data_IF_822141823814
#
_entry.id   IF_822141823814
#
_cell.length_a   1.000
_cell.length_b   1.000
_cell.length_c   1.000
_cell.angle_alpha   90.00
_cell.angle_beta   90.00
_cell.angle_gamma   90.00
#
_symmetry.space_group_name_H-M   'P 1'
#
loop_
_entity.id
_entity.type
_entity.pdbx_description
1 polymer ?
#
# COMPACT_ATOMS: atom_id res chain seq x y z
N UNK A 1 -12.45 12.36 2.26
CA UNK A 1 -10.79 11.76 2.14
C UNK A 1 -10.57 10.73 3.05
N UNK A 2 -10.07 9.31 3.09
CA UNK A 2 -9.52 8.72 4.61
C UNK A 2 -8.60 8.95 4.18
N UNK A 3 -7.55 8.80 5.41
CA UNK A 3 -6.14 8.82 5.62
C UNK A 3 -6.28 7.10 6.46
N UNK A 4 -5.79 6.49 6.15
CA UNK A 4 -5.42 4.82 7.35
C UNK A 4 -4.48 4.29 7.22
N UNK A 5 -4.24 4.20 7.96
CA UNK A 5 -2.52 3.56 8.65
C UNK A 5 -2.27 4.43 10.50
N UNK A 6 -1.99 2.95 10.99
CA UNK A 6 -1.37 3.35 12.32
C UNK A 6 0.05 3.27 12.35
N UNK A 7 0.58 2.73 12.78
CA UNK A 7 2.56 2.54 13.59
C UNK A 7 2.83 1.29 13.06
N UNK A 8 4.04 1.81 11.77
CA UNK A 8 5.06 0.69 11.77
C UNK A 8 5.94 0.72 12.32
N UNK A 9 6.66 -0.25 12.69
CA UNK A 9 8.45 -0.21 13.22
C UNK A 9 9.04 0.23 12.09
N UNK A 10 8.87 0.70 10.57
CA UNK A 10 9.15 1.09 9.83
C UNK A 10 8.81 3.01 10.10
N UNK A 11 7.69 3.35 10.65
CA UNK A 11 7.66 4.77 10.54
C UNK A 11 7.45 4.88 11.95
N UNK A 12 7.54 4.68 13.06
CA UNK A 12 7.42 5.10 14.48
C UNK A 12 8.62 6.07 14.40
N UNK A 13 9.71 6.29 13.72
CA UNK A 13 10.88 7.93 14.31
C UNK A 13 9.99 8.60 13.74
N UNK A 14 9.80 8.50 12.74
CA UNK A 14 8.93 9.75 11.58
C UNK A 14 7.69 10.54 12.01
N UNK A 15 6.85 9.14 12.56
CA UNK A 15 5.64 9.30 12.92
C UNK A 15 5.36 8.61 14.10
N UNK A 16 5.47 9.24 15.13
CA UNK A 16 5.39 8.58 16.32
C UNK A 16 3.84 8.86 17.03
N UNK A 17 2.62 9.30 16.15
CA UNK A 17 1.24 9.36 16.22
C UNK A 17 0.40 8.38 15.12
N UNK A 18 1.33 7.65 14.39
CA UNK A 18 0.87 6.97 13.74
C UNK A 18 0.69 8.11 12.22
N UNK A 19 0.80 6.97 10.91
CA UNK A 19 1.10 7.36 9.93
C UNK A 19 -0.43 8.48 9.47
N UNK A 20 -1.64 7.94 9.28
CA UNK A 20 -2.89 8.92 9.25
C UNK A 20 -3.16 10.03 9.70
N UNK A 21 -2.57 10.10 11.50
CA UNK A 21 -2.23 11.54 11.99
C UNK A 21 -1.60 12.42 11.33
N UNK A 22 -0.32 12.35 10.57
CA UNK A 22 0.72 12.72 10.42
C UNK A 22 -0.15 13.41 8.76
N UNK A 23 -0.63 12.26 7.93
CA UNK A 23 -0.85 13.05 6.99
C UNK A 23 -2.06 13.91 6.81
N UNK A 24 -3.07 13.04 7.50
CA UNK A 24 -4.28 14.80 8.38
C UNK A 24 -3.66 15.76 8.03
N UNK A 25 -2.57 16.28 9.27
CA UNK A 25 -1.91 17.94 9.58
C UNK A 25 -1.07 17.86 8.40
N UNK A 26 -0.83 17.55 7.38
CA UNK A 26 -0.04 17.74 6.21
C UNK A 26 -0.96 18.24 5.45
N UNK A 27 -2.05 17.31 5.14
CA UNK A 27 -3.38 17.80 4.67
C UNK A 27 -3.71 18.88 4.73
N UNK A 28 -4.12 19.43 6.06
CA UNK A 28 -4.75 20.46 6.38
C UNK A 28 -3.73 21.74 6.26
N UNK A 29 -2.52 21.51 6.63
CA UNK A 29 -1.20 22.57 6.13
C UNK A 29 -1.05 22.57 4.78
N UNK A 30 -1.86 22.08 3.99
CA UNK A 30 -2.23 22.39 2.38
C UNK A 30 -3.62 23.03 1.96
N UNK A 31 -4.18 23.10 3.18
CA UNK A 31 -5.67 23.85 2.82
C UNK A 31 -6.72 22.87 3.20
N UNK A 32 -6.43 22.33 3.16
CA UNK A 32 -7.44 21.13 2.93
C UNK A 32 -8.54 21.16 4.14
N UNK A 33 -9.99 20.91 3.59
CA UNK A 33 -10.51 21.16 4.86
C UNK A 33 -11.19 20.40 6.05
N UNK A 34 -11.01 20.31 7.50
CA UNK A 34 -10.79 19.43 8.36
C UNK A 34 -12.15 18.46 8.35
N UNK A 35 -13.44 18.97 8.19
CA UNK A 35 -13.84 18.41 7.72
C UNK A 35 -14.67 17.47 6.41
N UNK A 36 -13.43 17.22 5.30
CA UNK A 36 -13.60 16.80 4.15
C UNK A 36 -12.47 15.47 4.52
N UNK A 37 -11.89 15.34 5.51
CA UNK A 37 -10.88 14.40 6.29
C UNK A 37 -11.50 13.42 7.38
N UNK A 38 -11.30 12.36 7.24
CA UNK A 38 -11.63 11.04 7.58
C UNK A 38 -10.21 10.72 8.42
N UNK A 39 -9.74 9.78 9.42
CA UNK A 39 -9.04 9.31 9.71
C UNK A 39 -9.40 7.90 10.63
N UNK A 40 -8.01 7.05 9.69
CA UNK A 40 -8.35 5.78 10.54
C UNK A 40 -7.22 5.44 11.03
N UNK A 41 -6.00 5.01 12.15
CA UNK A 41 -5.14 5.05 12.99
C UNK A 41 -4.67 3.52 13.61
N UNK A 42 -5.19 2.50 13.67
CA UNK A 42 -5.60 0.92 13.71
C UNK A 42 -5.02 0.23 12.70
N UNK A 43 -4.98 0.36 11.49
CA UNK A 43 -4.05 -0.39 10.59
C UNK A 43 -3.04 -0.79 10.38
N UNK A 44 -2.61 -1.89 10.40
CA UNK A 44 -1.27 -2.56 10.58
C UNK A 44 -0.69 -2.86 8.81
N UNK A 45 -1.36 -2.82 8.20
CA UNK A 45 -1.55 -3.85 6.83
C UNK A 45 -2.12 -3.32 6.11
N UNK A 46 -2.13 -3.58 4.19
CA UNK A 46 -2.77 -2.96 3.42
C UNK A 46 -4.49 -3.58 3.03
N UNK A 47 -4.33 -5.30 3.71
CA UNK A 47 -5.83 -5.71 4.10
C UNK A 47 -6.74 -4.71 5.26
N UNK A 48 -6.29 -4.06 6.23
CA UNK A 48 -6.36 -3.47 7.22
C UNK A 48 -6.59 -2.15 6.88
N UNK A 49 -6.06 -1.50 6.08
CA UNK A 49 -6.22 0.04 5.80
C UNK A 49 -7.57 -0.50 4.81
N UNK A 50 -7.83 -0.80 4.21
CA UNK A 50 -8.73 -1.07 3.23
C UNK A 50 -10.02 -1.20 4.07
N UNK A 51 -10.64 -2.22 4.79
CA UNK A 51 -11.91 -2.86 5.57
C UNK A 51 -11.80 -2.30 6.56
N UNK A 52 -10.83 -1.36 7.63
CA UNK A 52 -10.99 -0.05 8.59
C UNK A 52 -11.41 1.47 7.82
N UNK A 53 -10.69 1.66 6.41
CA UNK A 53 -11.50 2.59 5.66
C UNK A 53 -12.80 2.41 5.84
N UNK A 54 -13.17 1.55 4.42
CA UNK A 54 -14.55 0.77 4.68
C UNK A 54 -15.58 1.16 5.94
N UNK A 55 -15.16 0.39 7.02
CA UNK A 55 -15.94 0.67 8.30
C UNK A 55 -15.68 2.41 8.60
N UNK A 56 -14.92 2.83 8.57
CA UNK A 56 -14.67 4.36 8.78
C UNK A 56 -16.26 5.18 7.67
N UNK A 57 -16.10 4.52 6.61
CA UNK A 57 -16.54 5.84 5.51
C UNK A 57 -18.27 4.67 5.99
N UNK A 58 -18.21 3.71 6.86
CA UNK A 58 -19.35 3.12 6.67
C UNK A 58 -20.46 3.80 8.18
N UNK A 59 -19.73 4.01 8.86
CA UNK A 59 -20.06 5.02 10.09
C UNK A 59 -20.59 6.34 10.02
N UNK A 60 -20.01 7.09 8.64
CA UNK A 60 -19.93 7.92 8.30
C UNK A 60 -21.24 8.12 7.30
N UNK A 61 -21.76 7.35 7.33
CA UNK A 61 -23.26 7.25 6.23
C UNK A 61 -22.57 7.12 4.44
N UNK A 62 -21.23 7.17 4.36
CA UNK A 62 -20.87 7.45 2.89
C UNK A 62 -20.80 5.93 2.27
N UNK A 63 -21.52 5.46 1.06
CA UNK A 63 -21.43 4.36 0.31
C UNK A 63 -20.78 4.61 -0.77
N UNK A 64 -19.30 4.92 -1.24
CA UNK A 64 -19.40 4.83 -2.70
C UNK A 64 -19.23 3.87 -3.44
N UNK A 65 -19.41 4.41 -4.95
CA UNK A 65 -19.40 3.34 -5.57
C UNK A 65 -17.81 3.04 -6.60
N UNK A 66 -17.30 3.79 -6.77
CA UNK A 66 -15.86 3.92 -6.40
C UNK A 66 -14.59 4.17 -5.59
N UNK A 67 -13.42 4.03 -5.34
CA UNK A 67 -12.18 4.53 -4.71
C UNK A 67 -11.08 4.96 -5.16
N UNK A 68 -10.30 5.49 -4.83
CA UNK A 68 -9.27 5.74 -5.77
C UNK A 68 -8.17 5.51 -4.64
N UNK A 69 -7.36 4.41 -4.69
CA UNK A 69 -6.48 4.24 -3.60
C UNK A 69 -4.49 4.96 -3.92
N UNK A 70 -4.37 5.53 -3.39
CA UNK A 70 -3.50 6.55 -3.14
C UNK A 70 -2.37 5.18 -2.88
N UNK A 71 -1.22 4.90 -3.46
CA UNK A 71 0.07 4.28 -2.72
C UNK A 71 1.03 4.38 -3.48
N UNK A 72 2.58 3.67 -2.85
CA UNK A 72 3.24 3.78 -3.15
C UNK A 72 3.59 3.28 -4.65
N UNK A 73 4.66 3.50 -5.94
CA UNK A 73 4.37 3.23 -7.41
C UNK A 73 4.11 0.95 -7.31
N UNK A 74 5.51 0.83 -6.46
CA UNK A 74 5.42 -0.41 -6.93
C UNK A 74 4.04 -1.41 -5.69
N UNK A 75 3.53 -0.96 -5.08
CA UNK A 75 2.46 -1.51 -4.29
C UNK A 75 1.07 -1.50 -5.15
N UNK A 76 1.33 -0.43 -6.11
CA UNK A 76 -0.54 -0.58 -6.76
C UNK A 76 -1.52 -1.92 -7.11
N UNK A 77 -0.32 -2.88 -8.00
CA UNK A 77 -1.23 -3.85 -8.01
C UNK A 77 -1.85 -5.14 -7.03
N UNK A 78 -0.74 -4.63 -6.00
CA UNK A 78 -1.12 -5.13 -4.28
C UNK A 78 -1.96 -4.65 -3.74
N UNK A 79 -1.99 -3.56 -3.67
CA UNK A 79 -3.30 -2.75 -3.24
C UNK A 79 -4.53 -2.69 -3.91
N UNK A 80 -4.57 -3.03 -5.69
CA UNK A 80 -5.60 -3.57 -5.97
C UNK A 80 -6.17 -4.74 -5.71
N UNK A 81 -5.17 -5.67 -5.82
CA UNK A 81 -6.02 -7.12 -5.82
C UNK A 81 -5.82 -7.21 -4.87
N UNK A 82 -5.62 -6.71 -3.25
CA UNK A 82 -6.09 -6.38 -2.27
C UNK A 82 -7.77 -6.07 -2.08
N UNK A 83 -7.99 -5.26 -2.27
CA UNK A 83 -9.42 -4.20 -2.49
C UNK A 83 -9.90 -4.95 -2.89
N UNK A 84 -9.80 -5.53 -4.17
CA UNK A 84 -11.00 -6.25 -5.06
C UNK A 84 -11.34 -7.71 -4.12
N UNK A 85 -10.06 -8.11 -3.25
CA UNK A 85 -10.68 -9.31 -2.05
C UNK A 85 -11.48 -8.81 -0.94
N UNK A 86 -10.98 -8.11 -0.55
CA UNK A 86 -11.94 -7.27 0.84
C UNK A 86 -13.25 -6.36 0.52
N UNK A 87 -13.18 -5.65 -0.51
CA UNK A 87 -14.42 -5.05 -0.93
C UNK A 87 -14.91 -4.94 -1.90
N UNK A 88 -15.19 -6.43 -2.67
CA UNK A 88 -15.84 -6.18 -3.95
C UNK A 88 -16.71 -5.03 -4.59
N UNK A 89 -17.57 -5.15 -3.66
CA UNK A 89 -19.04 -3.91 -4.04
C UNK A 89 -18.03 -3.10 -4.71
N UNK A 90 -16.71 -2.11 -4.72
CA UNK A 90 -16.45 -1.08 -5.16
C UNK A 90 -15.58 -1.04 -6.37
N UNK A 91 -16.00 -0.33 -7.46
CA UNK A 91 -15.13 -0.18 -8.20
C UNK A 91 -13.85 0.39 -7.83
N UNK A 92 -12.17 -0.04 -8.13
CA UNK A 92 -11.01 0.55 -7.53
C UNK A 92 -10.24 1.01 -8.83
N UNK A 93 -9.63 2.02 -8.71
CA UNK A 93 -8.70 2.62 -8.90
C UNK A 93 -7.99 2.66 -8.61
N UNK A 94 -6.49 2.44 -8.70
CA UNK A 94 -5.12 3.00 -8.06
C UNK A 94 -4.52 4.05 -8.32
N UNK A 95 -3.72 4.91 -8.01
CA UNK A 95 -2.56 5.87 -8.23
C UNK A 95 -1.51 5.54 -7.42
N UNK A 96 -0.59 6.60 -8.17
CA UNK A 96 0.56 7.09 -7.13
C UNK A 96 1.46 8.16 -8.00
N UNK A 97 2.19 8.82 -7.12
CA UNK A 97 3.28 9.52 -8.01
C UNK A 97 3.81 8.98 -9.02
N UNK A 98 4.26 9.85 -10.01
CA UNK A 98 4.43 9.53 -11.66
C UNK A 98 6.36 9.64 -11.11
N UNK A 99 6.73 8.46 -10.56
CA UNK A 99 8.33 8.53 -10.16
C UNK A 99 8.59 7.13 -10.79
N UNK A 100 10.05 7.48 -11.73
CA UNK A 100 11.06 6.79 -12.11
C UNK A 100 11.95 6.00 -11.17
N UNK A 101 12.10 4.73 -11.23
CA UNK A 101 12.92 3.72 -10.43
C UNK A 101 14.02 4.22 -9.76
N UNK A 102 14.94 4.98 -10.78
CA UNK A 102 15.78 5.46 -10.41
C UNK A 102 15.81 6.99 -9.55
N UNK A 103 14.74 7.40 -9.72
CA UNK A 103 14.66 8.86 -8.67
C UNK A 103 14.31 8.92 -7.23
N UNK A 104 13.28 6.69 -7.43
CA UNK A 104 12.88 6.37 -6.09
C UNK A 104 14.15 5.72 -5.39
N UNK A 105 15.07 5.25 -5.79
CA UNK A 105 16.49 4.20 -5.70
C UNK A 105 17.26 5.96 -5.05
N UNK A 106 16.95 7.42 -5.56
CA UNK A 106 18.03 7.94 -5.16
C UNK A 106 17.35 8.63 -3.69
N UNK A 107 15.73 8.85 -3.92
CA UNK A 107 15.34 9.17 -2.82
C UNK A 107 15.36 8.44 -1.91
N UNK A 108 15.77 7.28 -1.70
CA UNK A 108 15.37 6.04 -0.52
C UNK A 108 16.85 6.09 0.09
N UNK A 109 18.32 6.46 -0.83
CA UNK A 109 19.49 6.42 -0.33
C UNK A 109 20.43 4.71 -0.52
N UNK A 110 19.14 4.10 -0.70
CA UNK A 110 19.84 2.60 -0.60
C UNK A 110 19.15 1.67 -1.74
N UNK A 111 20.19 1.49 -2.71
CA UNK A 111 19.36 0.46 -3.90
C UNK A 111 18.94 -0.98 -3.51
N UNK A 112 19.85 -1.59 -2.62
CA UNK A 112 19.15 -2.99 -2.31
C UNK A 112 18.08 -2.89 -1.65
N UNK A 113 17.88 -1.98 -0.38
CA UNK A 113 16.59 -2.26 -0.17
C UNK A 113 15.61 -1.80 -0.48
N UNK A 114 15.59 -0.80 -1.34
CA UNK A 114 14.45 -0.60 -3.02
C UNK A 114 14.01 -2.04 -3.73
N UNK A 115 14.96 -2.92 -3.94
CA UNK A 115 15.19 -4.39 -4.57
C UNK A 115 14.45 -5.28 -3.65
N UNK A 116 14.55 -5.13 -2.27
CA UNK A 116 14.27 -5.87 -0.88
C UNK A 116 12.47 -5.95 -1.26
N UNK A 117 12.52 -4.37 -0.98
CA UNK A 117 10.70 -3.82 -1.14
C UNK A 117 9.89 -4.48 -2.88
N UNK A 118 10.63 -4.05 -3.64
CA UNK A 118 9.99 -4.51 -4.67
C UNK A 118 9.93 -5.66 -5.05
N UNK A 119 11.25 -6.79 -4.57
CA UNK A 119 10.53 -8.69 -4.67
C UNK A 119 9.60 -8.64 -3.54
N UNK A 120 9.72 -8.11 -2.25
CA UNK A 120 8.91 -8.43 -1.19
C UNK A 120 7.36 -8.18 -1.38
N UNK A 121 6.99 -7.03 -2.28
CA UNK A 121 6.02 -6.67 -2.64
C UNK A 121 5.37 -7.58 -3.78
N UNK A 122 6.45 -8.25 -5.03
CA UNK A 122 5.76 -9.16 -5.92
C UNK A 122 5.55 -10.34 -5.06
N UNK A 123 6.57 -10.83 -4.63
CA UNK A 123 6.03 -12.25 -3.64
C UNK A 123 4.76 -12.45 -3.11
N UNK A 124 4.24 -11.51 -2.82
CA UNK A 124 3.19 -11.43 -1.78
C UNK A 124 1.79 -11.12 -3.15
N UNK A 125 2.29 -10.52 -4.10
CA UNK A 125 1.25 -10.88 -5.38
C UNK A 125 1.32 -11.86 -5.32
N UNK A 126 1.96 -12.84 -5.76
CA UNK A 126 2.12 -14.37 -6.24
C UNK A 126 1.52 -15.35 -4.39
N UNK A 127 1.95 -15.00 -3.37
CA UNK A 127 1.50 -15.90 -2.37
C UNK A 127 0.13 -15.48 -1.86
N UNK A 128 -0.21 -14.40 -1.53
CA UNK A 128 -1.45 -14.01 -1.18
C UNK A 128 -3.07 -14.21 -1.58
N UNK A 129 -3.24 -14.80 -2.94
CA UNK A 129 -4.02 -15.08 -3.35
C UNK A 129 -4.38 -16.71 -2.90
N UNK A 130 -3.67 -17.32 -2.16
CA UNK A 130 -3.13 -18.80 -2.19
C UNK A 130 -3.85 -18.41 -0.95
N UNK A 131 -3.44 -17.69 0.20
CA UNK A 131 -3.90 -17.53 1.60
C UNK A 131 -5.65 -16.80 1.56
N UNK A 132 -5.96 -16.67 0.66
CA UNK A 132 -7.13 -15.94 0.10
C UNK A 132 -7.20 -13.85 1.03
N UNK A 133 -6.06 -13.52 0.93
CA UNK A 133 -5.80 -12.03 1.15
C UNK A 133 -5.90 -11.42 0.09
N UNK A 134 -5.12 -11.52 -0.98
CA UNK A 134 -5.80 -10.84 -2.53
C UNK A 134 -6.69 -11.82 -3.61
N UNK A 135 -7.06 -11.14 -4.85
CA UNK A 135 -7.69 -11.62 -5.58
C UNK A 135 -5.96 -12.03 -6.73
N UNK A 136 -6.28 -13.38 -7.63
CA UNK A 136 -5.46 -13.47 -8.78
C UNK A 136 -4.70 -12.63 -9.48
N UNK A 137 -3.61 -12.48 -9.47
CA UNK A 137 -3.10 -11.19 -10.82
C UNK A 137 -2.03 -12.54 -11.66
N UNK A 138 -1.98 -12.18 -13.27
CA UNK A 138 -1.56 -12.40 -13.81
C UNK A 138 0.26 -11.91 -13.90
N UNK A 139 1.09 -12.68 -13.78
CA UNK A 139 2.35 -12.67 -13.93
C UNK A 139 3.08 -12.76 -14.37
N UNK A 140 3.52 -12.13 -15.56
CA UNK A 140 4.32 -12.50 -16.95
C UNK A 140 5.91 -13.38 -16.58
N UNK A 141 5.87 -14.11 -17.26
CA UNK A 141 7.03 -15.31 -16.76
C UNK A 141 8.54 -14.37 -17.10
N UNK A 142 8.44 -13.43 -17.68
CA UNK A 142 9.85 -12.06 -17.85
C UNK A 142 10.20 -11.78 -16.08
N UNK A 143 9.09 -11.30 -15.41
CA UNK A 143 9.16 -11.14 -14.29
C UNK A 143 9.18 -11.71 -12.70
N UNK A 144 8.61 -13.16 -13.18
CA UNK A 144 8.83 -14.22 -12.48
C UNK A 144 10.46 -14.83 -12.33
N UNK A 145 10.71 -14.59 -13.72
CA UNK A 145 12.11 -15.07 -14.18
C UNK A 145 13.42 -14.03 -13.50
N UNK A 146 13.27 -12.45 -13.69
CA UNK A 146 13.91 -11.40 -12.55
C UNK A 146 13.64 -11.92 -11.25
N UNK A 147 12.52 -12.02 -10.89
CA UNK A 147 12.28 -12.49 -9.18
C UNK A 147 13.48 -13.03 -8.84
N UNK A 148 12.74 -14.38 -9.45
CA UNK A 148 13.95 -15.54 -9.12
C UNK A 148 15.64 -15.41 -9.12
N UNK A 149 15.92 -14.26 -10.31
CA UNK A 149 16.76 -13.97 -10.73
C UNK A 149 17.76 -12.97 -9.44
N UNK A 150 16.83 -12.36 -9.01
CA UNK A 150 17.11 -11.59 -7.99
C UNK A 150 17.36 -12.04 -6.01
N UNK A 151 16.20 -13.14 -5.99
CA UNK A 151 16.06 -14.00 -4.56
C UNK A 151 16.85 -14.48 -4.82
N UNK A 152 18.06 -15.18 -6.10
CA UNK A 152 19.33 -16.29 -5.90
C UNK A 152 20.51 -14.82 -5.54
N UNK A 153 20.69 -13.95 -5.94
CA UNK A 153 21.60 -12.70 -5.64
C UNK A 153 21.30 -12.49 -4.53
N UNK A 154 20.55 -12.59 -3.53
CA UNK A 154 20.78 -12.44 -2.38
C UNK A 154 19.79 -11.31 -1.64
N UNK A 155 19.25 -10.69 -2.17
CA UNK A 155 17.77 -9.76 -2.25
C UNK A 155 16.74 -10.57 -1.74
N UNK A 156 16.19 -10.61 -0.22
CA UNK A 156 15.08 -11.29 0.59
C UNK A 156 14.86 -10.82 1.80
N UNK A 157 15.59 -9.41 2.05
CA UNK A 157 15.39 -9.00 3.56
C UNK A 157 13.59 -8.58 3.71
N UNK A 158 12.90 -8.52 2.56
CA UNK A 158 11.62 -8.25 3.08
C UNK A 158 10.82 -9.64 2.21
N UNK A 159 11.09 -11.08 2.13
CA UNK A 159 10.24 -11.86 1.76
C UNK A 159 9.97 -12.42 2.89
N UNK A 160 8.43 -13.04 2.75
CA UNK A 160 7.94 -13.42 3.38
C UNK A 160 8.73 -14.83 4.27
N UNK A 161 8.56 -15.15 5.18
CA UNK A 161 9.21 -16.34 6.11
C UNK A 161 8.19 -17.34 6.21
#
# INVERSE_FOLDING_TARGET
MVFSGGNSPTTRARFPRGEAAHYREHAVSLGMPQDAILVETQAGNTSQNITFSQAVLAEHGIRPRSVLLICKPYMQRRAFATCRRAWPEVDVVCASEPLRLLDYVQSIGDSALVIDMLIGDLQRIIEYPKKGFAIEQNVPTEVLTAYDHLVRSGFDSRLLT
#
